data_IF_283262711735
#
_entry.id   IF_283262711735
#
_cell.length_a   1.000
_cell.length_b   1.000
_cell.length_c   1.000
_cell.angle_alpha   90.00
_cell.angle_beta   90.00
_cell.angle_gamma   90.00
#
_symmetry.space_group_name_H-M   'P 1'
#
loop_
_entity.id
_entity.type
_entity.pdbx_description
1 polymer ?
#
# COMPACT_ATOMS: atom_id res chain seq x y z
N UNK A 1 -4.07 -27.47 -8.34
CA UNK A 1 -5.40 -26.18 -8.20
C UNK A 1 -4.32 -24.54 -8.60
N UNK A 2 -4.97 -24.19 -9.77
CA UNK A 2 -4.03 -23.01 -9.64
C UNK A 2 -4.90 -21.65 -8.76
N UNK A 3 -4.29 -21.09 -8.33
CA UNK A 3 -5.31 -20.25 -7.34
C UNK A 3 -5.72 -18.74 -8.32
N UNK A 4 -6.47 -17.92 -7.90
CA UNK A 4 -7.64 -17.68 -8.84
C UNK A 4 -6.21 -16.00 -9.21
N UNK A 5 -6.68 -15.78 -10.59
CA UNK A 5 -5.88 -14.95 -11.41
C UNK A 5 -6.64 -13.50 -11.04
N UNK A 6 -5.72 -12.51 -11.57
CA UNK A 6 -6.33 -10.95 -10.59
C UNK A 6 -7.43 -10.84 -11.75
N UNK A 7 -8.73 -10.75 -10.88
CA UNK A 7 -10.23 -10.10 -11.41
C UNK A 7 -10.15 -8.52 -10.91
N UNK A 8 -9.96 -7.73 -11.80
CA UNK A 8 -10.14 -5.97 -11.60
C UNK A 8 -9.99 -5.73 -13.06
N UNK A 9 -10.67 -4.45 -13.67
CA UNK A 9 -10.79 -3.78 -14.56
C UNK A 9 -9.58 -2.58 -14.75
N UNK A 10 -8.30 -2.79 -15.24
CA UNK A 10 -7.65 -1.57 -14.72
C UNK A 10 -7.78 -0.52 -15.46
N UNK A 11 -8.36 0.26 -14.94
CA UNK A 11 -8.67 1.74 -15.38
C UNK A 11 -7.58 2.58 -15.76
N UNK A 12 -6.58 2.79 -15.72
CA UNK A 12 -5.76 2.93 -16.32
C UNK A 12 -4.02 2.09 -16.31
N UNK A 13 -3.51 1.49 -17.41
CA UNK A 13 -2.56 0.90 -17.17
C UNK A 13 -1.33 1.43 -17.22
N UNK A 14 -0.45 0.91 -16.64
CA UNK A 14 0.98 1.65 -16.90
C UNK A 14 1.94 0.86 -17.83
N UNK A 15 2.37 1.92 -18.84
CA UNK A 15 3.20 1.33 -19.25
C UNK A 15 5.06 1.93 -19.36
N UNK A 16 5.69 1.21 -19.69
CA UNK A 16 7.30 1.67 -19.69
C UNK A 16 7.75 1.15 -20.61
N UNK A 17 8.62 1.79 -21.45
CA UNK A 17 9.15 1.56 -22.61
C UNK A 17 10.72 1.58 -22.48
N UNK A 18 11.47 1.08 -23.12
CA UNK A 18 12.96 1.41 -22.93
C UNK A 18 13.64 1.03 -24.16
N UNK A 19 14.98 1.85 -24.90
CA UNK A 19 15.15 1.24 -26.17
C UNK A 19 16.29 0.40 -25.73
N UNK A 20 16.32 -0.66 -26.62
CA UNK A 20 17.80 -1.67 -25.91
C UNK A 20 18.09 -1.56 -27.61
N UNK A 21 19.87 -0.88 -27.63
CA UNK A 21 20.63 -0.92 -28.21
C UNK A 21 21.88 -2.10 -28.41
N UNK A 22 22.17 -2.46 -29.65
CA UNK A 22 23.76 -3.35 -29.72
C UNK A 22 24.53 -2.16 -29.80
N UNK A 23 25.56 -2.57 -28.72
CA UNK A 23 26.97 -1.57 -28.73
C UNK A 23 28.21 -2.93 -28.72
N UNK A 24 28.62 -2.27 -29.74
CA UNK A 24 29.81 -3.27 -30.24
C UNK A 24 31.50 -2.52 -28.87
N UNK A 25 31.16 -2.00 -28.02
CA UNK A 25 31.57 -1.64 -26.95
C UNK A 25 31.94 -2.52 -25.74
N UNK A 26 32.74 -3.21 -25.27
CA UNK A 26 33.04 -4.60 -24.32
C UNK A 26 32.07 -4.58 -23.08
N UNK A 27 31.19 -3.46 -22.76
CA UNK A 27 30.74 -3.00 -21.68
C UNK A 27 29.12 -2.75 -21.58
N UNK A 28 28.70 -3.26 -20.96
CA UNK A 28 26.74 -3.22 -20.91
C UNK A 28 27.00 -2.47 -20.06
N UNK A 29 26.67 -0.95 -20.94
CA UNK A 29 26.06 0.31 -20.07
C UNK A 29 24.61 0.38 -20.06
N UNK A 30 23.81 0.97 -19.08
CA UNK A 30 22.77 1.33 -18.63
C UNK A 30 22.92 2.79 -18.53
N UNK A 31 22.12 3.86 -19.46
CA UNK A 31 22.35 5.55 -19.60
C UNK A 31 21.49 6.21 -18.69
N UNK A 32 21.21 6.73 -17.84
CA UNK A 32 20.38 7.64 -17.27
C UNK A 32 19.00 8.14 -18.71
N UNK A 33 17.85 7.44 -18.52
CA UNK A 33 17.06 8.21 -19.39
C UNK A 33 17.79 7.70 -21.26
N UNK A 34 18.45 7.23 -21.32
CA UNK A 34 19.03 6.96 -22.48
C UNK A 34 18.47 5.21 -22.95
N UNK A 35 19.35 5.05 -24.00
CA UNK A 35 19.05 3.18 -24.85
C UNK A 35 19.72 2.25 -23.64
N UNK A 36 19.28 0.78 -23.42
CA UNK A 36 20.48 -0.02 -22.94
C UNK A 36 20.99 -0.54 -23.68
N UNK A 37 22.33 -0.53 -23.40
CA UNK A 37 23.32 -0.63 -24.15
C UNK A 37 23.44 -2.65 -24.09
N UNK A 38 23.39 -3.45 -24.76
CA UNK A 38 23.66 -4.86 -24.42
C UNK A 38 24.96 -4.82 -25.67
N UNK A 39 25.69 -6.13 -25.26
CA UNK A 39 26.62 -6.73 -25.84
C UNK A 39 26.40 -7.88 -27.04
N UNK A 40 25.24 -8.35 -26.99
CA UNK A 40 24.49 -9.41 -27.80
C UNK A 40 22.92 -9.32 -27.37
N UNK A 41 21.99 -9.57 -28.39
CA UNK A 41 20.19 -9.87 -28.07
C UNK A 41 20.23 -11.34 -27.48
N UNK A 42 20.59 -11.47 -26.51
CA UNK A 42 20.54 -13.02 -26.09
C UNK A 42 19.31 -12.83 -25.28
N UNK A 43 18.42 -14.32 -25.34
CA UNK A 43 17.05 -14.43 -24.37
C UNK A 43 17.20 -14.38 -23.07
N UNK A 44 18.52 -14.36 -22.91
CA UNK A 44 18.54 -14.47 -20.85
C UNK A 44 19.06 -12.94 -20.74
N UNK A 45 19.72 -12.02 -21.88
CA UNK A 45 19.55 -10.95 -21.24
C UNK A 45 18.49 -10.15 -21.57
N UNK A 46 17.30 -10.22 -22.65
CA UNK A 46 16.30 -9.81 -22.67
C UNK A 46 15.37 -10.44 -21.68
N UNK A 47 15.51 -11.32 -21.32
CA UNK A 47 14.57 -11.58 -20.00
C UNK A 47 15.10 -10.78 -18.67
N UNK A 48 16.23 -10.73 -17.75
CA UNK A 48 16.94 -9.81 -17.38
C UNK A 48 16.48 -8.42 -17.43
N UNK A 49 16.28 -7.81 -18.89
CA UNK A 49 15.35 -6.02 -18.80
C UNK A 49 13.76 -6.52 -19.02
N UNK A 50 13.79 -7.66 -19.41
CA UNK A 50 12.03 -7.51 -18.84
C UNK A 50 11.95 -7.62 -18.04
N UNK A 51 12.08 -8.39 -16.83
CA UNK A 51 12.00 -8.53 -15.31
C UNK A 51 12.20 -7.14 -14.78
N UNK A 52 13.26 -6.37 -14.84
CA UNK A 52 13.33 -4.53 -14.43
C UNK A 52 12.88 -3.91 -14.64
N UNK A 53 12.17 -3.79 -16.01
CA UNK A 53 10.69 -3.38 -16.63
C UNK A 53 9.70 -3.72 -15.59
N UNK A 54 9.13 -4.72 -15.56
CA UNK A 54 7.95 -5.59 -15.40
C UNK A 54 8.07 -4.97 -13.65
N UNK A 55 9.45 -5.12 -13.13
CA UNK A 55 9.38 -4.53 -11.85
C UNK A 55 8.72 -2.87 -11.49
N UNK A 56 9.33 -2.38 -12.38
CA UNK A 56 9.52 -1.13 -12.14
C UNK A 56 8.17 -0.37 -12.30
N UNK A 57 7.38 -1.05 -13.67
CA UNK A 57 5.87 -0.72 -13.89
C UNK A 57 5.04 -1.02 -12.87
N UNK A 58 4.79 -2.23 -12.43
CA UNK A 58 4.24 -3.06 -10.68
C UNK A 58 4.71 -2.26 -10.51
N UNK A 59 5.40 -1.23 -9.79
CA UNK A 59 6.39 -0.39 -8.71
C UNK A 59 5.45 0.98 -8.80
N UNK A 60 5.53 1.72 -10.21
CA UNK A 60 4.88 2.59 -10.33
C UNK A 60 3.57 2.54 -9.98
N UNK A 61 2.48 1.07 -10.78
CA UNK A 61 1.47 1.14 -9.87
C UNK A 61 0.87 0.94 -8.77
N UNK A 62 1.99 0.17 -7.59
CA UNK A 62 1.33 0.32 -6.35
C UNK A 62 1.54 1.68 -5.88
N UNK A 63 2.81 2.34 -5.98
CA UNK A 63 3.07 3.78 -5.79
C UNK A 63 2.00 4.93 -6.08
N UNK A 64 1.27 4.51 -7.15
CA UNK A 64 -0.02 5.40 -7.55
C UNK A 64 -0.98 4.93 -6.61
N UNK A 65 -1.34 3.86 -6.40
CA UNK A 65 -2.15 3.34 -5.59
C UNK A 65 -2.46 3.91 -4.10
N UNK A 66 -0.91 3.99 -3.50
CA UNK A 66 -0.87 3.99 -2.13
C UNK A 66 -0.51 5.82 -2.26
N UNK A 67 -0.26 6.92 -2.90
CA UNK A 67 -0.40 7.92 -2.76
C UNK A 67 -2.01 8.46 -3.03
N UNK A 68 -2.83 8.05 -3.74
CA UNK A 68 -4.25 8.05 -3.82
C UNK A 68 -4.74 7.76 -2.32
N UNK A 69 -4.09 7.24 -1.36
CA UNK A 69 -4.78 7.26 0.15
C UNK A 69 -4.22 8.14 0.80
N UNK A 70 -3.14 8.97 0.74
CA UNK A 70 -2.82 9.56 1.36
C UNK A 70 -3.36 11.30 0.73
N UNK A 71 -4.06 11.08 -0.48
CA UNK A 71 -4.86 12.27 -1.05
C UNK A 71 -6.52 12.73 0.06
N UNK A 72 -6.39 11.12 0.78
CA UNK A 72 -7.69 10.97 1.26
C UNK A 72 -7.09 11.05 2.99
N UNK A 73 -6.30 10.65 3.52
CA UNK A 73 -5.63 10.73 5.23
C UNK A 73 -5.34 12.30 4.87
N UNK A 74 -4.47 12.95 3.98
CA UNK A 74 -4.32 14.43 4.85
C UNK A 74 -5.50 15.58 4.75
N UNK A 75 -6.71 15.70 4.40
CA UNK A 75 -7.59 16.24 4.42
C UNK A 75 -8.45 15.76 5.94
N UNK A 76 -8.70 14.42 5.78
CA UNK A 76 -8.61 14.03 7.58
C UNK A 76 -8.28 14.20 8.45
N UNK A 77 -6.82 14.33 8.46
CA UNK A 77 -6.01 14.76 9.31
C UNK A 77 -6.07 16.14 9.70
N UNK A 78 -6.39 17.36 8.72
CA UNK A 78 -6.73 18.21 9.03
C UNK A 78 -7.94 19.01 9.72
N UNK A 79 -8.91 18.02 9.23
CA UNK A 79 -10.39 18.53 9.99
C UNK A 79 -10.19 17.88 11.20
N UNK A 80 -9.82 16.63 11.48
CA UNK A 80 -9.42 16.11 13.23
C UNK A 80 -8.44 17.28 13.69
N UNK A 81 -7.63 17.33 13.06
CA UNK A 81 -6.80 18.58 13.73
C UNK A 81 -7.49 20.24 14.40
N UNK A 82 -8.30 20.36 13.41
CA UNK A 82 -9.03 22.00 13.02
C UNK A 82 -10.68 21.52 14.14
N UNK A 83 -10.96 20.47 13.72
CA UNK A 83 -12.49 20.75 14.63
C UNK A 83 -12.50 19.61 15.91
N UNK A 84 -11.74 19.12 16.07
CA UNK A 84 -11.82 17.98 17.13
C UNK A 84 -12.83 16.53 16.68
N UNK A 85 -13.20 16.33 15.17
CA UNK A 85 -14.69 15.59 14.79
C UNK A 85 -13.86 14.70 14.02
N UNK A 86 -14.26 13.62 13.99
CA UNK A 86 -14.34 12.49 12.69
C UNK A 86 -14.90 12.71 11.77
N UNK A 87 -14.66 12.82 10.77
CA UNK A 87 -15.66 12.87 9.22
C UNK A 87 -16.47 11.94 9.38
N UNK A 88 -17.86 12.51 8.85
CA UNK A 88 -19.13 11.60 8.16
C UNK A 88 -18.48 10.32 7.38
N UNK A 89 -17.60 10.56 6.47
CA UNK A 89 -17.14 9.55 5.29
C UNK A 89 -15.84 8.38 5.85
N UNK A 90 -16.06 7.78 6.87
CA UNK A 90 -15.04 6.95 7.94
C UNK A 90 -15.08 5.80 7.38
N UNK A 91 -15.92 5.14 6.80
CA UNK A 91 -16.20 3.80 5.90
C UNK A 91 -15.66 3.97 4.73
N UNK A 92 -15.47 4.99 4.07
CA UNK A 92 -14.84 4.85 2.82
C UNK A 92 -13.50 4.93 3.01
N UNK A 93 -12.68 5.73 3.99
CA UNK A 93 -11.51 6.07 4.59
C UNK A 93 -11.18 4.57 4.80
N UNK A 94 -11.65 3.62 5.82
CA UNK A 94 -11.41 2.82 6.46
C UNK A 94 -11.21 1.69 5.31
N UNK A 95 -12.21 1.94 3.67
CA UNK A 95 -11.95 0.54 2.71
C UNK A 95 -10.32 1.32 1.96
N UNK A 96 -10.68 2.30 1.88
CA UNK A 96 -9.06 2.74 1.09
C UNK A 96 -7.75 2.35 1.95
N UNK A 97 -7.54 3.17 2.88
CA UNK A 97 -6.70 2.30 3.78
C UNK A 97 -6.84 0.62 3.95
N UNK A 98 -7.88 0.15 4.00
CA UNK A 98 -7.86 -1.60 3.82
C UNK A 98 -6.98 -2.13 2.41
N UNK A 99 -7.51 -1.30 1.46
CA UNK A 99 -7.08 -1.62 -0.19
C UNK A 99 -5.69 -1.12 -0.08
N UNK A 100 -4.87 -0.50 0.96
CA UNK A 100 -3.57 -0.61 0.96
C UNK A 100 -3.13 -1.10 1.39
N UNK A 101 -3.28 -1.82 2.76
CA UNK A 101 -2.98 -2.61 3.49
C UNK A 101 -2.87 -4.10 2.91
N UNK A 102 -3.59 -4.45 2.19
CA UNK A 102 -3.69 -5.71 0.93
C UNK A 102 -2.77 -5.35 -0.12
N UNK A 103 -2.13 -4.40 -0.47
CA UNK A 103 -1.03 -3.79 -0.83
C UNK A 103 0.28 -4.46 -0.55
N UNK A 104 0.63 -3.79 0.98
CA UNK A 104 1.18 -4.30 1.97
C UNK A 104 1.49 -5.37 1.77
N UNK A 105 0.35 -6.47 2.50
CA UNK A 105 0.52 -7.61 2.29
C UNK A 105 1.15 -8.53 1.19
N UNK A 106 0.38 -7.99 0.09
CA UNK A 106 1.29 -8.12 -1.39
C UNK A 106 2.94 -8.07 -1.79
N UNK A 107 3.16 -7.06 -1.57
CA UNK A 107 4.55 -6.42 -1.47
C UNK A 107 5.10 -6.91 -0.40
N UNK A 108 5.22 -7.51 0.84
CA UNK A 108 5.80 -7.82 2.25
C UNK A 108 5.27 -9.00 1.90
N UNK A 109 4.28 -9.85 1.43
CA UNK A 109 4.22 -11.51 1.50
C UNK A 109 5.22 -12.06 -0.04
N UNK A 110 5.69 -11.23 -1.19
CA UNK A 110 6.15 -11.30 -2.03
C UNK A 110 7.46 -10.27 -2.19
N UNK A 111 8.58 -11.04 -1.44
CA UNK A 111 10.01 -10.84 -1.90
C UNK A 111 10.41 -11.15 -3.45
N UNK A 112 9.41 -11.00 -4.07
CA UNK A 112 9.51 -11.52 -5.82
C UNK A 112 9.95 -9.59 -6.81
N UNK A 113 10.34 -8.83 -5.46
CA UNK A 113 10.51 -7.53 -6.61
C UNK A 113 11.89 -7.27 -6.05
N UNK A 114 12.47 -7.85 -4.59
CA UNK A 114 14.05 -7.96 -4.19
C UNK A 114 14.36 -8.86 -4.62
N UNK A 115 13.91 -10.24 -4.86
CA UNK A 115 14.73 -11.69 -5.44
C UNK A 115 15.10 -11.20 -6.66
N UNK A 116 16.68 -11.43 -6.80
CA UNK A 116 17.31 -11.46 -8.04
C UNK A 116 16.84 -12.92 -8.64
N UNK A 117 16.44 -11.99 -9.96
CA UNK A 117 16.00 -13.24 -10.99
C UNK A 117 16.63 -14.42 -11.21
N UNK A 118 15.34 -15.57 -11.57
CA UNK A 118 16.55 -17.01 -11.60
C UNK A 118 17.25 -16.78 -12.25
N UNK A 119 17.12 -16.34 -13.49
CA UNK A 119 18.29 -16.62 -14.26
C UNK A 119 20.05 -15.73 -13.78
N UNK A 120 19.98 -15.43 -13.50
CA UNK A 120 20.97 -14.71 -12.58
C UNK A 120 21.59 -15.91 -11.28
N UNK A 121 21.18 -17.19 -10.84
CA UNK A 121 21.28 -18.11 -10.37
C UNK A 121 22.11 -19.32 -11.37
N UNK A 122 21.85 -18.96 -12.44
CA UNK A 122 22.41 -20.16 -13.87
C UNK A 122 23.91 -18.83 -14.65
N UNK A 123 23.53 -17.77 -14.46
CA UNK A 123 24.22 -16.65 -15.06
C UNK A 123 24.96 -15.53 -14.20
N UNK A 124 25.95 -15.71 -13.76
CA UNK A 124 26.62 -14.66 -13.08
C UNK A 124 26.83 -13.74 -13.56
N UNK A 125 27.35 -13.73 -14.60
CA UNK A 125 27.99 -12.48 -15.54
C UNK A 125 26.66 -11.49 -15.75
N UNK A 126 25.64 -12.16 -15.58
CA UNK A 126 24.23 -11.09 -16.05
C UNK A 126 23.85 -9.98 -14.62
N UNK A 127 24.52 -10.33 -13.49
CA UNK A 127 24.65 -9.77 -12.39
C UNK A 127 25.22 -8.41 -12.37
N UNK A 128 25.96 -7.67 -12.90
CA UNK A 128 26.41 -6.41 -13.79
C UNK A 128 25.43 -5.38 -14.46
N UNK A 129 24.68 -5.77 -15.55
CA UNK A 129 23.49 -5.98 -16.26
C UNK A 129 22.50 -5.41 -15.02
N UNK A 130 22.32 -6.11 -14.44
CA UNK A 130 20.89 -6.70 -13.66
C UNK A 130 21.11 -5.23 -12.39
N UNK A 131 22.48 -5.42 -11.55
CA UNK A 131 22.17 -4.44 -10.89
C UNK A 131 22.31 -2.58 -11.17
N UNK A 132 22.98 -2.42 -12.75
CA UNK A 132 22.33 -1.12 -13.56
C UNK A 132 21.60 -0.83 -14.17
N UNK A 133 20.78 -2.40 -13.92
CA UNK A 133 18.97 -1.68 -14.22
C UNK A 133 18.10 -1.36 -12.84
N UNK A 134 18.94 -2.20 -11.96
CA UNK A 134 18.26 -2.01 -10.60
C UNK A 134 18.55 -0.64 -9.61
N UNK A 135 19.61 0.06 -9.94
CA UNK A 135 19.96 1.25 -9.89
C UNK A 135 19.58 2.06 -10.53
N UNK A 136 19.53 1.71 -12.36
CA UNK A 136 18.96 2.97 -13.05
C UNK A 136 17.41 3.09 -12.75
N UNK A 137 16.62 2.09 -12.04
CA UNK A 137 15.16 2.19 -12.26
C UNK A 137 15.18 2.50 -10.63
N UNK A 138 15.77 2.70 -9.84
CA UNK A 138 15.82 2.81 -8.58
C UNK A 138 15.37 1.73 -7.93
N UNK A 139 14.77 0.45 -8.38
CA UNK A 139 14.04 -0.36 -7.78
C UNK A 139 14.42 -0.42 -6.22
N UNK A 140 14.89 -0.15 -5.82
CA UNK A 140 15.13 -0.69 -4.32
C UNK A 140 15.14 0.53 -3.48
N UNK A 141 15.04 2.00 -3.87
CA UNK A 141 15.12 2.93 -3.39
C UNK A 141 13.52 2.79 -3.10
N UNK A 142 12.77 2.75 -4.71
CA UNK A 142 11.42 2.80 -4.62
C UNK A 142 10.47 2.18 -4.03
N UNK A 143 11.15 0.87 -3.92
CA UNK A 143 10.75 -0.51 -2.81
C UNK A 143 10.77 0.53 -0.87
N UNK A 144 11.29 0.85 -0.94
CA UNK A 144 11.64 0.86 0.51
C UNK A 144 10.98 2.21 1.07
N UNK A 145 10.85 3.44 0.25
CA UNK A 145 9.89 4.21 0.21
C UNK A 145 8.63 4.01 0.06
N UNK A 146 7.91 2.99 -0.79
CA UNK A 146 6.58 2.71 -0.78
C UNK A 146 6.23 1.83 0.64
N UNK A 147 7.27 1.10 1.30
CA UNK A 147 7.10 0.75 2.93
C UNK A 147 7.17 1.54 3.72
N UNK A 148 8.10 2.71 3.60
CA UNK A 148 7.80 3.72 4.38
C UNK A 148 6.17 4.42 4.65
N UNK A 149 5.68 4.29 3.55
CA UNK A 149 4.62 5.32 3.30
C UNK A 149 2.81 4.49 3.60
N UNK A 150 3.43 3.36 3.28
CA UNK A 150 2.50 1.66 3.71
C UNK A 150 2.80 1.86 5.13
N UNK A 151 3.29 1.55 6.00
CA UNK A 151 3.78 1.45 7.51
C UNK A 151 3.10 3.18 7.94
N UNK A 152 2.91 4.49 7.50
CA UNK A 152 2.71 5.35 8.05
C UNK A 152 0.53 5.13 7.53
N UNK A 153 0.32 4.61 6.59
CA UNK A 153 -0.84 4.36 6.16
C UNK A 153 -1.61 3.38 7.64
N UNK A 154 -0.89 2.24 8.20
CA UNK A 154 -0.94 1.34 8.51
C UNK A 154 -1.64 1.70 10.54
N UNK A 155 -0.73 2.90 10.37
CA UNK A 155 -0.30 3.68 12.20
C UNK A 155 -1.89 4.25 11.90
N UNK A 156 -1.79 4.88 10.74
CA UNK A 156 -2.80 5.92 10.43
C UNK A 156 -4.16 5.19 10.48
N UNK A 157 -4.46 4.03 10.52
CA UNK A 157 -5.56 2.82 10.20
C UNK A 157 -5.76 2.71 11.56
N UNK A 158 -4.77 1.62 12.21
CA UNK A 158 -4.91 1.75 13.74
C UNK A 158 -5.52 2.37 14.89
N UNK A 159 -4.64 4.18 14.81
CA UNK A 159 -5.39 5.09 15.44
C UNK A 159 -6.55 5.79 14.92
N UNK A 160 -7.05 5.42 14.01
CA UNK A 160 -8.43 5.10 13.21
C UNK A 160 -9.41 4.66 14.21
N UNK A 161 -9.07 3.13 14.09
CA UNK A 161 -9.77 2.27 14.87
C UNK A 161 -9.55 2.89 16.42
N UNK A 162 -9.10 3.17 17.02
CA UNK A 162 -8.80 2.79 18.72
C UNK A 162 -9.73 4.17 18.70
N UNK A 163 -9.87 5.18 18.35
CA UNK A 163 -10.98 6.35 18.42
C UNK A 163 -12.08 6.16 18.05
N UNK A 164 -12.58 4.69 17.07
CA UNK A 164 -13.63 4.28 16.88
C UNK A 164 -14.46 3.24 18.47
N UNK A 165 -13.06 2.52 18.53
CA UNK A 165 -13.37 1.60 19.81
C UNK A 165 -14.17 2.80 21.20
N UNK A 166 -13.22 3.55 21.13
CA UNK A 166 -13.81 4.59 22.37
C UNK A 166 -14.72 5.21 22.37
N UNK A 167 -15.14 5.36 21.23
CA UNK A 167 -16.69 5.94 21.04
C UNK A 167 -17.69 4.86 21.44
N UNK A 168 -17.48 3.64 20.88
CA UNK A 168 -18.68 2.05 21.37
C UNK A 168 -18.75 2.16 22.61
N UNK A 169 -17.24 2.00 23.30
CA UNK A 169 -17.18 1.99 24.80
C UNK A 169 -18.10 3.08 25.47
N UNK A 170 -18.06 4.42 25.11
CA UNK A 170 -18.59 5.36 25.61
C UNK A 170 -20.28 5.57 24.95
N UNK A 171 -20.55 4.56 24.28
CA UNK A 171 -22.42 4.87 24.18
C UNK A 171 -22.75 3.33 25.00
N UNK A 172 -21.95 2.46 24.92
CA UNK A 172 -22.18 1.45 26.12
C UNK A 172 -21.93 1.79 27.45
N UNK A 173 -21.25 2.70 27.95
CA UNK A 173 -21.26 3.03 29.29
C UNK A 173 -22.15 4.17 29.69
N UNK A 174 -22.95 5.19 28.57
CA UNK A 174 -23.94 5.59 28.98
C UNK A 174 -25.00 5.27 28.92
N UNK A 175 -25.26 3.97 28.31
CA UNK A 175 -26.67 3.20 27.88
C UNK A 175 -27.04 2.46 28.90
N UNK A 176 -26.02 2.17 30.15
CA UNK A 176 -25.55 1.41 31.27
C UNK A 176 -26.33 2.51 32.58
N UNK A 177 -25.82 3.92 32.58
CA UNK A 177 -26.36 4.79 33.14
C UNK A 177 -27.91 5.39 33.32
N UNK A 178 -28.07 5.27 31.61
CA UNK A 178 -29.47 5.62 31.09
C UNK A 178 -30.30 4.31 31.72
N UNK A 179 -29.95 3.24 32.44
CA UNK A 179 -30.32 1.90 32.50
C UNK A 179 -31.02 1.91 34.20
N UNK A 180 -29.36 2.16 34.25
CA UNK A 180 -29.74 2.58 36.04
C UNK A 180 -30.98 3.67 37.14
N UNK A 181 -30.73 4.50 35.89
CA UNK A 181 -31.45 6.00 35.72
C UNK A 181 -32.84 5.85 35.59
N UNK A 182 -33.24 4.77 34.88
CA UNK A 182 -34.40 4.50 35.01
C UNK A 182 -35.14 3.59 36.15
N UNK A 183 -34.27 2.24 36.36
CA UNK A 183 -34.51 1.92 37.29
C UNK A 183 -35.02 2.48 38.83
N UNK A 184 -34.35 3.72 38.77
CA UNK A 184 -34.48 4.28 40.11
C UNK A 184 -35.76 5.27 39.93
N UNK A 185 -35.89 5.84 38.55
CA UNK A 185 -37.61 6.63 38.43
C UNK A 185 -38.54 5.82 38.30
N UNK A 186 -38.38 4.36 38.14
CA UNK A 186 -39.79 3.43 38.36
C UNK A 186 -39.67 3.00 40.32
N UNK A 187 -38.41 3.10 40.75
CA UNK A 187 -38.38 2.58 41.83
C UNK A 187 -39.11 3.88 42.89
N UNK A 188 -38.64 4.95 42.52
CA UNK A 188 -38.99 6.05 43.12
C UNK A 188 -40.80 6.00 42.63
N UNK A 189 -41.42 6.54 41.23
CA UNK A 189 -42.66 6.39 41.06
C UNK A 189 -43.83 5.15 41.61
N UNK A 190 -42.86 4.01 42.09
CA UNK A 190 -43.63 2.73 43.03
C UNK A 190 -43.72 3.77 44.17
N UNK A 191 -42.98 4.32 45.13
CA UNK A 191 -43.18 4.36 46.21
C UNK A 191 -43.54 5.97 46.36
N UNK A 192 -44.06 6.35 45.66
CA UNK A 192 -44.79 7.92 45.43
C UNK A 192 -46.32 7.48 45.32
N UNK A 193 -46.69 6.09 44.18
CA UNK A 193 -47.95 5.81 44.35
C UNK A 193 -48.54 5.23 45.39
N UNK A 194 -47.39 4.19 45.85
CA UNK A 194 -47.96 3.33 47.06
C UNK A 194 -48.21 4.34 48.45
N UNK A 195 -47.76 5.98 48.45
CA UNK A 195 -47.92 7.10 49.19
C UNK A 195 -49.24 7.26 49.61
N UNK A 196 -49.65 7.59 48.00
CA UNK A 196 -51.34 8.22 47.74
C UNK A 196 -52.54 6.90 48.04
#
# INVERSE_FOLDING_TARGET
MPGPRVVGEIARYEEEFTRVELCDDADETVQPGGPICLKEFSNDRLLVVADALAKSTVLAHDERRVSAVFDVIEPFAQELATHGRTPRRRTEILKLIGNALLVQQRVSGRVAVAEKPDVLWEKPELERLYARLEDEYELKERVDALERKLTVIAETANALTDIIDTRRALRLELAIVLLIVFEIAIAIYQIVAAKH
#
